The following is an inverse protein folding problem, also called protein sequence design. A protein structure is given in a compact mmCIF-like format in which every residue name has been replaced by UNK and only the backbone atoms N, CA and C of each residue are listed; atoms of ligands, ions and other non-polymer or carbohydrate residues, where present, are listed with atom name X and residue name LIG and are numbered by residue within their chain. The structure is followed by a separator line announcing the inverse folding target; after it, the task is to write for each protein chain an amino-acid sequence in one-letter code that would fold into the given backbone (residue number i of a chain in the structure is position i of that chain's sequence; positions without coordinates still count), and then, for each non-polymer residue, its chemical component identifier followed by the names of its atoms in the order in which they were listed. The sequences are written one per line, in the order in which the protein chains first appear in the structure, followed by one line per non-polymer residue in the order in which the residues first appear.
data_IF_541324223796
#
_entry.id   IF_541324223796
#
_cell.length_a   1.000
_cell.length_b   1.000
_cell.length_c   1.000
_cell.angle_alpha   90.00
_cell.angle_beta   90.00
_cell.angle_gamma   90.00
#
_symmetry.space_group_name_H-M   'P 1'
#
loop_
_entity.id
_entity.type
_entity.pdbx_description
1 polymer ?
#
# COMPACT_ATOMS: atom_id res chain seq x y z
N UNK A 1 -31.53 -82.19 21.66
CA UNK A 1 -31.80 -81.03 20.61
C UNK A 1 -30.34 -80.43 21.01
N UNK A 2 -29.80 -80.22 18.84
CA UNK A 2 -28.50 -79.91 18.88
C UNK A 2 -28.76 -78.12 19.15
N UNK A 3 -27.60 -77.63 19.75
CA UNK A 3 -27.53 -76.37 19.39
C UNK A 3 -27.16 -75.62 17.91
N UNK A 4 -27.55 -74.86 17.63
CA UNK A 4 -26.68 -74.01 16.67
C UNK A 4 -25.84 -72.83 17.10
N UNK A 5 -24.19 -72.85 16.77
CA UNK A 5 -23.96 -71.73 17.13
C UNK A 5 -23.70 -71.02 16.20
N UNK A 6 -24.48 -69.72 16.07
CA UNK A 6 -24.49 -68.49 14.96
C UNK A 6 -23.72 -67.64 15.39
N UNK A 7 -22.58 -67.84 14.17
CA UNK A 7 -21.17 -67.10 14.01
C UNK A 7 -21.76 -65.69 13.04
N UNK A 8 -22.07 -64.50 13.46
CA UNK A 8 -22.10 -63.53 13.11
C UNK A 8 -20.77 -62.83 12.74
N UNK A 9 -20.43 -62.94 11.49
CA UNK A 9 -19.13 -62.01 10.72
C UNK A 9 -19.43 -61.13 9.97
N UNK A 10 -19.36 -60.28 11.20
CA UNK A 10 -19.02 -58.40 10.87
C UNK A 10 -18.46 -57.92 9.84
N UNK A 11 -18.76 -58.01 8.25
CA UNK A 11 -17.84 -57.51 7.30
C UNK A 11 -17.75 -55.81 7.80
N UNK A 12 -16.53 -55.36 8.12
CA UNK A 12 -15.92 -54.52 8.43
C UNK A 12 -15.72 -53.19 6.50
N UNK A 13 -17.18 -52.65 6.32
CA UNK A 13 -16.44 -51.76 4.98
C UNK A 13 -15.77 -50.71 5.30
N UNK A 14 -14.64 -51.05 4.71
CA UNK A 14 -13.61 -50.15 4.87
C UNK A 14 -13.70 -48.80 3.76
N UNK A 15 -14.50 -47.63 4.30
CA UNK A 15 -14.48 -46.25 3.26
C UNK A 15 -12.85 -46.20 3.22
N UNK A 16 -12.27 -45.94 1.99
CA UNK A 16 -11.21 -45.01 1.70
C UNK A 16 -10.85 -43.79 2.25
N UNK A 17 -10.58 -43.27 3.02
CA UNK A 17 -10.73 -41.23 3.59
C UNK A 17 -9.49 -41.07 2.40
N UNK A 18 -10.27 -40.42 1.47
CA UNK A 18 -9.50 -39.55 0.31
C UNK A 18 -9.08 -38.08 1.02
N UNK A 19 -7.57 -38.33 1.69
CA UNK A 19 -7.24 -36.78 2.40
C UNK A 19 -6.67 -36.22 0.98
N UNK A 20 -7.68 -35.12 0.48
CA UNK A 20 -7.44 -34.06 -0.56
C UNK A 20 -6.60 -33.03 0.16
N UNK A 21 -5.52 -33.24 -0.62
CA UNK A 21 -3.89 -31.85 -0.46
C UNK A 21 -4.59 -31.03 -0.83
N UNK A 22 -4.21 -30.07 0.13
CA UNK A 22 -4.44 -28.51 -0.28
C UNK A 22 -3.75 -28.24 -0.90
N UNK A 23 -3.94 -27.81 -1.87
CA UNK A 23 -3.02 -27.46 -3.36
C UNK A 23 -2.17 -26.30 -2.67
N UNK A 24 -0.82 -26.35 -3.30
CA UNK A 24 0.52 -25.23 -2.78
C UNK A 24 -0.10 -24.04 -3.35
N UNK A 25 0.11 -23.05 -1.87
CA UNK A 25 -0.41 -21.18 -2.52
C UNK A 25 -0.05 -21.09 -3.70
N UNK A 26 -0.39 -20.04 -4.12
CA UNK A 26 0.61 -19.26 -5.47
C UNK A 26 1.13 -18.58 -4.83
N UNK A 27 2.35 -18.02 -5.13
CA UNK A 27 3.43 -17.39 -4.99
C UNK A 27 3.04 -16.29 -5.53
N UNK A 28 3.26 -14.94 -5.32
CA UNK A 28 2.20 -13.59 -6.08
C UNK A 28 3.47 -13.39 -7.41
N UNK A 29 3.53 -13.01 -8.48
CA UNK A 29 3.55 -12.34 -9.67
C UNK A 29 3.93 -11.08 -9.49
N UNK A 30 5.46 -11.14 -9.43
CA UNK A 30 5.92 -9.33 -9.94
C UNK A 30 6.66 -8.59 -11.10
N UNK A 31 5.92 -7.84 -11.32
CA UNK A 31 6.47 -6.75 -12.39
C UNK A 31 7.25 -5.46 -12.16
N UNK A 32 8.11 -5.24 -13.34
CA UNK A 32 9.20 -4.18 -13.17
C UNK A 32 9.30 -3.41 -14.51
N UNK A 33 9.85 -2.33 -14.75
CA UNK A 33 10.14 -1.38 -16.05
C UNK A 33 10.10 -0.25 -15.79
N UNK A 34 9.83 0.29 -17.10
CA UNK A 34 9.48 2.10 -17.24
C UNK A 34 7.95 2.54 -17.16
N UNK A 35 7.69 3.23 -16.96
CA UNK A 35 6.37 3.72 -17.27
C UNK A 35 6.47 5.24 -17.45
N UNK A 36 5.80 5.60 -19.37
CA UNK A 36 5.31 6.54 -19.31
C UNK A 36 3.90 7.66 -19.45
N UNK A 37 3.62 8.23 -19.21
CA UNK A 37 2.60 8.92 -19.59
C UNK A 37 2.22 10.10 -20.37
N UNK A 38 1.66 10.10 -21.85
CA UNK A 38 1.49 10.85 -22.87
C UNK A 38 2.82 11.39 -23.18
N UNK A 39 3.56 9.89 -23.51
CA UNK A 39 5.26 10.16 -24.01
C UNK A 39 6.00 10.41 -23.42
N UNK A 40 5.82 11.11 -21.68
CA UNK A 40 6.86 11.94 -20.94
C UNK A 40 7.45 11.05 -20.07
N UNK A 41 8.65 10.37 -19.14
CA UNK A 41 8.76 9.68 -18.02
C UNK A 41 7.53 10.14 -16.95
N UNK A 42 6.90 9.17 -16.37
CA UNK A 42 5.89 9.30 -15.82
C UNK A 42 6.57 9.93 -14.08
N UNK A 43 6.09 11.67 -13.50
CA UNK A 43 7.23 11.78 -12.52
C UNK A 43 7.01 11.12 -11.65
N UNK A 44 7.81 10.83 -10.65
CA UNK A 44 8.49 10.31 -9.07
C UNK A 44 7.29 10.61 -8.53
N UNK A 45 7.03 9.72 -7.32
CA UNK A 45 5.44 9.99 -6.71
C UNK A 45 4.03 9.14 -7.29
N UNK A 46 4.26 9.20 -8.57
CA UNK A 46 3.06 8.33 -9.73
C UNK A 46 3.35 6.91 -8.84
N UNK A 47 1.70 6.79 -8.11
CA UNK A 47 1.34 5.51 -7.60
C UNK A 47 0.61 4.85 -8.78
N UNK A 48 1.17 3.39 -8.97
CA UNK A 48 0.53 2.54 -10.25
C UNK A 48 0.34 1.78 -9.36
N UNK A 49 -0.94 0.66 -9.86
CA UNK A 49 -2.35 -0.09 -9.48
C UNK A 49 -2.60 -1.03 -10.03
N UNK A 50 -2.37 -2.23 -9.82
CA UNK A 50 -2.70 -3.24 -10.44
C UNK A 50 -4.12 -3.99 -10.21
N UNK A 51 -5.07 -4.19 -11.13
CA UNK A 51 -6.40 -4.16 -10.51
C UNK A 51 -7.28 -5.99 -11.40
N UNK A 52 -7.37 -6.51 -10.71
CA UNK A 52 -8.03 -7.70 -11.10
C UNK A 52 -10.07 -8.06 -10.90
N UNK A 53 -10.59 -7.80 -11.86
CA UNK A 53 -12.09 -7.28 -11.25
C UNK A 53 -12.77 -6.71 -10.56
N UNK A 54 -11.99 -5.37 -10.98
CA UNK A 54 -11.92 -4.16 -9.94
C UNK A 54 -11.29 -4.36 -8.69
N UNK A 55 -10.81 -5.37 -8.00
CA UNK A 55 -10.10 -5.62 -7.03
C UNK A 55 -8.59 -5.15 -7.45
N UNK A 56 -7.86 -4.10 -6.15
CA UNK A 56 -6.27 -3.90 -6.25
C UNK A 56 -5.77 -5.31 -5.56
N UNK A 57 -4.79 -6.06 -6.71
CA UNK A 57 -4.23 -6.74 -6.41
C UNK A 57 -2.31 -6.49 -5.90
N UNK A 58 -2.18 -5.49 -6.09
CA UNK A 58 -0.97 -4.87 -6.13
C UNK A 58 -0.96 -3.62 -6.40
N UNK A 59 0.02 -2.86 -5.86
CA UNK A 59 0.02 -1.43 -5.78
C UNK A 59 2.16 -1.02 -5.91
N UNK A 60 2.40 0.24 -6.39
CA UNK A 60 3.41 0.58 -6.48
C UNK A 60 4.09 2.35 -6.44
N UNK A 61 4.88 2.79 -6.01
CA UNK A 61 5.33 4.24 -6.06
C UNK A 61 6.00 4.39 -6.63
N UNK A 62 6.46 5.42 -7.66
CA UNK A 62 7.81 5.12 -9.17
C UNK A 62 8.68 6.38 -8.17
N UNK A 63 9.65 5.70 -7.40
CA UNK A 63 11.04 6.52 -6.94
C UNK A 63 11.66 7.07 -7.34
N UNK A 64 11.74 7.01 -8.86
CA UNK A 64 12.41 7.95 -10.14
C UNK A 64 11.38 8.23 -11.07
N UNK A 65 12.26 9.21 -11.76
CA UNK A 65 11.01 9.73 -12.75
C UNK A 65 10.87 8.64 -13.74
N UNK A 66 10.25 7.73 -14.60
CA UNK A 66 9.81 6.89 -15.84
C UNK A 66 10.02 5.40 -14.50
N UNK A 67 10.07 5.39 -13.95
CA UNK A 67 10.73 3.80 -13.25
C UNK A 67 9.53 3.36 -12.40
N UNK A 68 9.00 2.23 -12.60
CA UNK A 68 8.03 2.05 -11.55
C UNK A 68 8.74 0.37 -10.67
N UNK A 69 9.70 -0.29 -11.03
CA UNK A 69 10.02 -1.33 -10.70
C UNK A 69 11.40 -1.73 -11.46
N UNK A 70 12.53 -2.14 -10.56
CA UNK A 70 14.01 -2.61 -10.99
C UNK A 70 13.86 -4.19 -11.18
N UNK A 71 15.40 -4.35 -11.90
CA UNK A 71 16.04 -5.73 -11.75
C UNK A 71 16.27 -6.46 -10.34
N UNK A 72 16.75 -6.01 -9.79
CA UNK A 72 17.80 -6.00 -8.51
C UNK A 72 16.83 -6.88 -7.72
N UNK A 73 17.19 -7.92 -7.23
CA UNK A 73 16.79 -9.15 -6.66
C UNK A 73 15.45 -8.43 -4.94
N UNK A 74 16.60 -7.26 -4.27
CA UNK A 74 15.99 -6.66 -3.24
C UNK A 74 15.54 -5.55 -3.77
N UNK A 75 15.33 -4.73 -4.91
CA UNK A 75 14.67 -3.32 -5.44
C UNK A 75 13.10 -3.70 -5.62
N UNK A 76 12.56 -2.65 -5.43
CA UNK A 76 11.43 -2.59 -5.18
C UNK A 76 10.52 -2.64 -6.95
N UNK A 77 9.14 -3.69 -6.97
CA UNK A 77 8.87 -4.36 -7.99
C UNK A 77 7.22 -4.56 -7.54
N UNK A 78 6.55 -4.32 -8.94
CA UNK A 78 5.52 -4.13 -8.70
C UNK A 78 5.07 -5.44 -8.13
N UNK A 79 4.24 -6.17 -6.73
CA UNK A 79 4.10 -7.54 -6.99
C UNK A 79 2.10 -7.63 -6.47
N UNK A 80 1.75 -8.78 -7.37
CA UNK A 80 0.43 -9.07 -7.62
C UNK A 80 0.29 -9.99 -7.29
N UNK A 81 -0.43 -10.47 -6.28
CA UNK A 81 -1.54 -11.05 -4.88
C UNK A 81 -1.90 -11.79 -6.34
N UNK A 82 -1.89 -14.00 -6.22
CA UNK A 82 -3.11 -14.76 -6.81
C UNK A 82 -4.52 -14.23 -7.64
N UNK A 83 -4.39 -14.45 -8.73
CA UNK A 83 -5.56 -14.22 -8.98
C UNK A 83 -5.88 -14.34 -10.48
N UNK A 84 -7.44 -14.99 -10.93
CA UNK A 84 -7.94 -15.40 -11.86
C UNK A 84 -8.59 -14.43 -12.97
N UNK A 85 -7.66 -13.81 -13.76
CA UNK A 85 -8.17 -13.07 -15.01
C UNK A 85 -7.35 -12.13 -15.23
N UNK A 86 -7.42 -11.15 -16.00
CA UNK A 86 -6.77 -10.05 -16.76
C UNK A 86 -6.48 -9.00 -15.50
N UNK A 87 -4.80 -9.10 -15.58
CA UNK A 87 -4.66 -7.72 -14.71
C UNK A 87 -4.72 -6.89 -15.34
N UNK A 88 -5.40 -5.64 -14.88
CA UNK A 88 -5.50 -3.82 -15.23
C UNK A 88 -4.61 -3.34 -15.20
N UNK A 89 -3.55 -1.92 -15.34
CA UNK A 89 -2.76 -0.96 -14.92
C UNK A 89 -3.51 -0.22 -14.95
N UNK A 90 -3.42 1.02 -13.56
CA UNK A 90 -4.01 2.19 -13.52
C UNK A 90 -2.34 2.98 -13.29
N UNK A 91 -2.82 4.44 -13.37
CA UNK A 91 -2.00 5.19 -12.89
C UNK A 91 -2.73 6.60 -12.17
N UNK A 92 -1.96 7.04 -10.75
CA UNK A 92 -2.43 8.27 -10.22
C UNK A 92 -1.07 9.31 -9.61
N UNK A 93 -1.27 10.69 -10.66
CA UNK A 93 -0.23 11.41 -9.66
C UNK A 93 -0.94 12.55 -9.15
N UNK A 94 -0.76 13.47 -8.40
CA UNK A 94 -0.98 14.96 -7.75
C UNK A 94 -1.30 15.81 -8.82
N UNK A 95 0.20 16.15 -9.71
CA UNK A 95 -0.06 16.85 -10.43
C UNK A 95 -0.42 16.52 -11.91
N UNK A 96 -1.24 15.46 -12.39
CA UNK A 96 -1.99 14.90 -13.49
C UNK A 96 -3.31 14.65 -13.25
N UNK A 97 -4.15 15.11 -14.14
CA UNK A 97 -5.56 14.72 -14.23
C UNK A 97 -6.38 14.66 -13.00
N UNK A 98 -5.95 16.13 -12.46
CA UNK A 98 -5.92 16.80 -11.36
C UNK A 98 -6.27 15.84 -10.22
N UNK A 99 -5.18 14.63 -9.95
CA UNK A 99 -4.98 14.05 -9.08
C UNK A 99 -5.95 12.53 -8.93
N UNK A 100 -6.21 12.23 -9.90
CA UNK A 100 -7.55 11.57 -9.81
C UNK A 100 -6.37 10.14 -10.42
N UNK A 101 -7.25 8.76 -10.49
CA UNK A 101 -6.71 7.71 -10.93
C UNK A 101 -7.36 7.52 -12.17
N UNK A 102 -6.77 7.13 -13.17
CA UNK A 102 -6.93 6.59 -14.34
C UNK A 102 -6.72 5.35 -14.89
N UNK A 103 -7.14 4.29 -15.52
CA UNK A 103 -6.82 3.44 -16.56
C UNK A 103 -5.91 3.77 -17.87
N UNK A 104 -6.11 4.86 -17.87
CA UNK A 104 -5.47 5.94 -19.32
C UNK A 104 -6.59 5.94 -20.46
N UNK A 105 -6.81 6.06 -21.52
CA UNK A 105 -7.49 6.21 -22.46
C UNK A 105 -7.43 4.47 -23.52
N UNK A 106 -6.43 3.64 -23.30
CA UNK A 106 -6.43 2.85 -23.66
C UNK A 106 -5.47 1.94 -22.24
N UNK A 107 -6.06 1.19 -21.79
CA UNK A 107 -5.69 0.25 -20.76
C UNK A 107 -4.66 -0.50 -20.68
N UNK A 108 -3.90 -0.56 -19.92
CA UNK A 108 -2.51 -1.63 -19.78
C UNK A 108 -2.93 -2.94 -19.52
N UNK A 109 -2.80 -4.09 -19.66
CA UNK A 109 -3.22 -5.30 -19.31
C UNK A 109 -1.71 -6.20 -19.91
N UNK A 110 -2.37 -6.92 -18.40
CA UNK A 110 -1.67 -8.73 -18.59
C UNK A 110 -2.71 -9.81 -18.46
N UNK A 111 -2.24 -11.09 -18.82
CA UNK A 111 -3.11 -12.04 -18.47
C UNK A 111 -1.86 -13.37 -19.51
N UNK A 112 -1.98 -14.50 -18.94
CA UNK A 112 -2.85 -15.33 -17.41
C UNK A 112 -1.77 -14.18 -16.40
N UNK A 113 -2.14 -14.91 -14.88
CA UNK A 113 -1.47 -14.69 -13.82
C UNK A 113 -0.53 -16.17 -13.69
N UNK A 114 0.73 -15.90 -13.47
CA UNK A 114 1.76 -16.92 -13.53
C UNK A 114 2.25 -16.95 -11.94
N UNK A 115 2.00 -18.05 -11.28
CA UNK A 115 2.58 -18.21 -9.99
C UNK A 115 4.31 -18.24 -9.82
N UNK A 116 4.69 -16.80 -8.74
CA UNK A 116 5.91 -16.35 -8.50
C UNK A 116 6.83 -15.85 -9.96
N UNK A 117 6.20 -15.79 -11.31
CA UNK A 117 6.76 -15.50 -12.26
C UNK A 117 7.48 -13.56 -12.21
N UNK A 118 8.62 -13.50 -12.79
CA UNK A 118 9.23 -11.86 -12.75
C UNK A 118 9.07 -11.44 -14.29
N UNK A 119 8.14 -10.33 -14.43
CA UNK A 119 7.75 -9.86 -15.71
C UNK A 119 8.66 -8.35 -16.07
N UNK A 120 9.38 -8.28 -16.95
CA UNK A 120 9.55 -6.41 -17.24
C UNK A 120 8.52 -6.28 -18.63
N UNK A 121 7.87 -5.54 -17.69
CA UNK A 121 6.23 -4.93 -18.38
C UNK A 121 6.75 -3.43 -18.43
N UNK A 122 7.28 -2.61 -19.79
CA UNK A 122 6.90 -1.04 -19.86
C UNK A 122 5.24 -0.81 -20.09
N UNK A 123 5.04 -0.13 -19.54
CA UNK A 123 3.68 0.94 -19.14
C UNK A 123 3.87 1.90 -20.02
N UNK A 124 2.49 2.30 -20.97
CA UNK A 124 2.68 3.50 -21.54
C UNK A 124 1.11 4.04 -21.23
N UNK A 125 0.69 4.93 -20.94
CA UNK A 125 -0.45 6.14 -20.25
C UNK A 125 -0.49 7.39 -20.92
N UNK A 126 -1.79 7.13 -21.98
CA UNK A 126 -2.08 8.55 -22.30
C UNK A 126 -3.37 8.88 -21.57
N UNK A 127 -3.68 10.06 -21.82
CA UNK A 127 -5.06 10.48 -20.97
C UNK A 127 -5.28 11.90 -21.52
N UNK A 128 -6.81 12.52 -21.53
CA UNK A 128 -7.30 13.30 -22.19
C UNK A 128 -7.43 14.19 -20.77
N UNK A 129 -7.28 15.60 -20.65
CA UNK A 129 -7.84 16.53 -19.48
C UNK A 129 -8.80 17.13 -20.29
N UNK A 130 -10.07 17.47 -19.54
CA UNK A 130 -10.54 18.04 -20.10
C UNK A 130 -10.68 19.42 -19.87
N UNK A 131 -10.08 20.07 -21.28
CA UNK A 131 -10.34 21.64 -20.78
C UNK A 131 -11.03 22.79 -20.68
N UNK A 132 -11.29 22.44 -19.00
CA UNK A 132 -12.10 23.61 -18.57
C UNK A 132 -11.57 25.34 -19.51
N UNK A 133 -12.91 25.36 -20.30
CA UNK A 133 -12.31 26.76 -20.62
C UNK A 133 -12.62 28.02 -19.48
N UNK A 134 -11.07 28.49 -18.77
CA UNK A 134 -10.99 29.59 -17.33
C UNK A 134 -11.06 30.71 -18.24
N UNK A 135 -12.12 31.27 -18.85
CA UNK A 135 -12.05 32.69 -19.62
C UNK A 135 -11.24 33.55 -18.28
N UNK A 136 -10.26 34.54 -18.55
CA UNK A 136 -9.42 35.06 -17.66
C UNK A 136 -10.09 36.75 -16.99
N UNK A 137 -8.91 37.53 -16.38
CA UNK A 137 -9.61 38.79 -15.70
C UNK A 137 -10.04 39.03 -14.35
N UNK A 138 -9.92 39.59 -13.72
CA UNK A 138 -9.08 40.63 -12.84
C UNK A 138 -9.58 41.10 -11.94
N UNK A 139 -8.73 42.02 -11.32
CA UNK A 139 -7.64 42.74 -11.39
C UNK A 139 -7.30 43.96 -10.09
N UNK A 140 -6.34 43.80 -9.36
CA UNK A 140 -5.67 44.77 -7.92
C UNK A 140 -6.16 43.94 -6.58
N UNK A 141 -5.48 44.75 -5.52
CA UNK A 141 -4.21 45.98 -6.03
C UNK A 141 -4.02 46.61 -3.88
N UNK A 142 -3.66 47.27 -3.35
CA UNK A 142 -2.83 47.27 -2.47
C UNK A 142 -1.96 45.94 -1.19
N UNK A 143 -1.08 46.12 -0.88
CA UNK A 143 -0.24 47.27 -0.02
C UNK A 143 -0.63 47.00 0.88
N UNK A 144 0.49 47.07 2.18
CA UNK A 144 1.82 47.06 2.75
C UNK A 144 2.01 47.21 3.84
N UNK A 145 3.43 47.45 4.16
CA UNK A 145 4.22 46.34 5.87
C UNK A 145 4.42 45.26 6.12
N UNK A 146 5.30 44.74 6.56
CA UNK A 146 6.54 45.38 7.43
C UNK A 146 5.77 45.11 9.38
N UNK A 147 7.05 44.18 9.98
CA UNK A 147 8.39 43.85 9.64
C UNK A 147 8.84 42.98 11.20
N UNK A 148 10.08 42.52 10.78
CA UNK A 148 10.41 41.99 12.23
C UNK A 148 10.13 40.45 12.63
N UNK A 149 11.27 39.58 11.92
CA UNK A 149 11.76 38.45 13.15
C UNK A 149 12.53 39.18 14.53
N UNK A 150 12.58 37.98 15.31
CA UNK A 150 13.43 38.07 16.17
C UNK A 150 13.56 36.74 16.19
N UNK A 151 15.17 35.92 16.82
CA UNK A 151 15.41 35.07 16.74
C UNK A 151 15.18 34.83 18.09
N UNK A 152 15.41 33.04 18.43
CA UNK A 152 15.29 32.06 19.43
C UNK A 152 15.14 32.76 20.84
N UNK A 153 15.03 32.27 21.33
CA UNK A 153 15.21 31.56 23.14
C UNK A 153 14.89 30.30 23.51
N UNK A 154 16.22 29.55 23.32
CA UNK A 154 16.20 28.46 24.06
C UNK A 154 16.63 28.46 25.52
N UNK A 155 16.47 27.51 26.40
CA UNK A 155 17.15 26.72 27.87
C UNK A 155 15.58 26.64 28.63
N UNK A 156 15.36 25.35 28.31
CA UNK A 156 16.44 23.43 28.94
C UNK A 156 15.44 23.41 30.36
N UNK A 157 14.27 22.73 30.26
CA UNK A 157 14.00 21.89 31.27
C UNK A 157 14.62 20.01 30.60
N UNK A 158 15.66 19.67 31.25
CA UNK A 158 15.99 18.18 31.21
C UNK A 158 14.99 17.53 31.63
N UNK A 159 14.19 16.59 30.47
CA UNK A 159 13.51 15.33 30.84
C UNK A 159 11.97 15.44 30.39
N UNK A 160 11.88 15.42 28.67
CA UNK A 160 10.85 15.07 28.14
C UNK A 160 10.81 15.20 26.56
N UNK A 161 11.76 14.64 25.96
CA UNK A 161 11.42 14.73 24.62
C UNK A 161 11.45 13.31 24.23
N UNK A 162 10.97 12.23 25.09
CA UNK A 162 10.31 11.17 24.74
C UNK A 162 8.64 11.27 24.32
N UNK A 163 8.07 10.98 23.42
CA UNK A 163 6.54 10.53 23.18
C UNK A 163 6.01 10.29 21.91
N UNK A 164 6.68 11.48 20.84
CA UNK A 164 6.21 10.72 19.68
C UNK A 164 6.60 9.72 19.07
N UNK A 165 6.25 8.48 18.64
CA UNK A 165 6.35 7.19 18.21
C UNK A 165 6.80 6.62 19.77
N UNK A 166 6.39 6.37 21.13
CA UNK A 166 7.06 5.85 21.75
C UNK A 166 5.62 5.41 22.91
N UNK A 167 4.88 4.75 22.18
CA UNK A 167 3.19 4.09 22.54
C UNK A 167 3.51 3.35 23.44
N UNK A 168 4.29 2.63 24.46
CA UNK A 168 4.42 1.56 25.21
C UNK A 168 5.34 2.71 26.52
N UNK A 169 5.84 3.89 26.72
CA UNK A 169 6.29 5.23 27.35
C UNK A 169 7.59 4.22 27.74
N UNK A 170 8.04 3.20 26.93
CA UNK A 170 9.34 2.27 27.55
C UNK A 170 11.05 3.21 27.21
N UNK A 171 10.57 4.24 27.07
CA UNK A 171 11.61 5.48 25.86
C UNK A 171 12.43 5.05 25.01
N UNK A 172 11.60 4.18 24.25
CA UNK A 172 12.57 3.93 22.86
C UNK A 172 11.45 3.82 21.74
N UNK A 173 12.20 4.28 20.55
CA UNK A 173 11.08 3.92 19.29
C UNK A 173 11.53 2.69 18.29
N UNK A 174 10.78 1.64 18.38
CA UNK A 174 11.31 0.25 18.14
C UNK A 174 9.68 -0.20 17.71
N UNK A 175 9.82 -1.85 17.41
CA UNK A 175 9.03 -2.94 17.31
C UNK A 175 7.94 -2.77 18.43
N UNK A 176 8.41 -2.87 19.52
CA UNK A 176 7.14 -2.74 20.53
C UNK A 176 6.22 -1.74 20.68
N UNK A 177 6.60 -0.67 20.04
CA UNK A 177 5.47 0.56 19.76
C UNK A 177 4.72 -0.01 18.42
N UNK A 178 5.36 0.01 17.54
CA UNK A 178 4.80 -0.43 16.33
C UNK A 178 4.05 -1.77 16.73
N UNK A 179 3.97 -2.76 17.84
CA UNK A 179 2.62 -3.50 18.31
C UNK A 179 1.66 -3.26 18.75
N UNK A 180 2.46 -2.12 19.35
CA UNK A 180 1.00 -0.77 20.44
C UNK A 180 0.26 -0.35 18.95
N UNK A 181 0.82 -0.01 18.08
CA UNK A 181 0.08 1.02 17.05
C UNK A 181 -0.76 -0.27 16.37
N UNK A 182 -0.22 -1.31 15.94
CA UNK A 182 -0.95 -2.38 15.45
C UNK A 182 -2.24 -2.97 16.02
N UNK A 183 -2.14 -3.09 17.61
CA UNK A 183 -3.10 -3.40 18.65
C UNK A 183 -4.12 -2.08 19.04
N UNK A 184 -4.10 -0.94 18.77
CA UNK A 184 -4.59 0.11 18.45
C UNK A 184 -5.19 0.84 17.14
N UNK A 185 -5.22 0.27 16.11
CA UNK A 185 -5.19 0.52 14.61
C UNK A 185 -6.92 0.53 14.34
N UNK A 186 -7.68 1.72 13.81
CA UNK A 186 -8.85 1.87 13.69
C UNK A 186 -9.43 2.23 14.94
N UNK A 187 -8.58 2.75 15.74
CA UNK A 187 -9.01 2.84 17.13
C UNK A 187 -9.71 4.33 17.03
N UNK A 188 -10.83 5.42 17.27
CA UNK A 188 -11.53 6.27 17.78
C UNK A 188 -11.64 6.46 19.07
N UNK A 189 -10.00 7.01 19.53
CA UNK A 189 -10.07 7.52 21.18
C UNK A 189 -8.51 8.89 21.59
N UNK A 190 -9.01 9.71 22.18
CA UNK A 190 -8.51 10.51 22.45
C UNK A 190 -7.32 10.15 23.69
N UNK A 191 -7.51 8.98 24.22
CA UNK A 191 -6.41 8.18 25.08
C UNK A 191 -5.85 6.90 24.59
N UNK A 192 -5.71 6.91 23.18
CA UNK A 192 -4.97 5.88 22.25
C UNK A 192 -3.58 6.33 22.71
N UNK A 193 -2.59 5.70 23.12
CA UNK A 193 -1.27 6.48 23.23
C UNK A 193 -0.29 5.60 21.81
N UNK A 194 -1.10 5.09 20.45
CA UNK A 194 -0.45 5.55 19.70
C UNK A 194 -0.82 6.25 18.47
N UNK A 195 -1.96 7.32 19.05
CA UNK A 195 -2.33 8.09 17.99
C UNK A 195 -1.41 9.82 18.64
N UNK A 196 -0.66 9.49 17.87
CA UNK A 196 1.12 10.44 17.55
C UNK A 196 0.40 11.80 16.75
N UNK A 197 -0.60 12.33 16.15
CA UNK A 197 -0.78 13.25 15.42
C UNK A 197 -1.81 13.88 16.74
N UNK A 198 -2.63 13.50 17.46
CA UNK A 198 -3.32 13.43 18.34
C UNK A 198 -4.96 14.09 17.12
N UNK A 199 -5.21 13.36 16.30
CA UNK A 199 -6.48 13.72 15.28
C UNK A 199 -7.90 12.85 16.05
N UNK A 200 -7.59 11.88 16.87
CA UNK A 200 -8.48 11.39 17.99
C UNK A 200 -8.42 9.75 16.60
N UNK A 201 -7.56 9.37 16.07
CA UNK A 201 -7.76 7.95 15.67
C UNK A 201 -6.58 7.16 15.32
N UNK A 202 -6.15 6.14 15.38
CA UNK A 202 -4.78 5.28 14.97
C UNK A 202 -5.09 5.00 13.31
N UNK A 203 -4.14 5.44 12.92
CA UNK A 203 -4.27 5.26 11.32
C UNK A 203 -2.74 5.12 10.95
N UNK A 204 -2.71 5.30 9.39
CA UNK A 204 -1.53 5.29 8.37
C UNK A 204 -0.44 6.72 8.69
N UNK A 205 -1.19 7.72 9.43
CA UNK A 205 -0.33 8.57 9.43
C UNK A 205 0.33 8.85 11.01
N UNK A 206 -0.07 7.89 12.13
CA UNK A 206 0.33 7.51 13.18
C UNK A 206 1.77 6.50 12.69
N UNK A 207 1.54 5.56 11.76
CA UNK A 207 2.49 4.64 11.46
C UNK A 207 3.62 5.58 10.62
N UNK A 208 3.49 6.49 9.91
CA UNK A 208 4.21 7.42 9.46
C UNK A 208 4.80 8.35 10.24
N UNK A 209 4.43 8.55 11.78
CA UNK A 209 5.31 8.95 12.62
C UNK A 209 6.23 8.71 13.67
N UNK A 210 5.82 7.26 13.41
CA UNK A 210 6.27 6.15 13.94
C UNK A 210 7.44 5.45 13.60
N UNK A 211 7.06 5.51 11.81
CA UNK A 211 8.74 5.30 10.95
C UNK A 211 9.51 6.66 10.66
N UNK A 212 8.79 8.23 11.20
CA UNK A 212 10.04 9.29 11.11
C UNK A 212 10.80 8.90 12.38
N UNK A 213 10.32 8.65 13.46
CA UNK A 213 11.12 8.43 14.41
C UNK A 213 12.19 7.39 15.13
N UNK A 214 11.57 6.22 14.49
CA UNK A 214 12.06 4.72 14.39
C UNK A 214 13.95 4.95 14.71
N UNK A 215 14.23 4.28 15.87
CA UNK A 215 15.86 4.39 16.13
C UNK A 215 16.32 5.47 16.18
N UNK A 216 15.61 6.92 16.25
CA UNK A 216 16.31 7.73 17.61
C UNK A 216 16.80 7.80 18.81
#
# INVERSE_FOLDING_TARGET
MKKYLVLLATSGIIFPVFVMAEPFPDFPMAFWGTVTINLQPAPAGTLIRAYVSDVVMGQVVTQESGVYGYTGPTKQKLIVGSSSGTIVFSFQNPSLYGGMETKGTVSQTHSPFVSGETINKNLAFAFTEATTLSGGSGGGGGGGGGGSSPSQTSLSTLGALSSKGDANNDGKINVLDFNSLMVNWGKISVEATSDFNNDGRVDIFDFNILMINWSK
#
